data_IF_535954482326
#
_entry.id   IF_535954482326
#
_cell.length_a   1.000
_cell.length_b   1.000
_cell.length_c   1.000
_cell.angle_alpha   90.00
_cell.angle_beta   90.00
_cell.angle_gamma   90.00
#
_symmetry.space_group_name_H-M   'P 1'
#
loop_
_entity.id
_entity.type
_entity.pdbx_description
1 polymer ?
#
# COMPACT_ATOMS: atom_id res chain seq x y z
N UNK A 1 11.30 -0.10 -12.61
CA UNK A 1 10.41 0.79 -11.63
C UNK A 1 10.54 1.76 -10.50
N UNK A 2 10.77 0.65 -9.43
CA UNK A 2 10.82 1.08 -7.98
C UNK A 2 12.43 2.29 -8.08
N UNK A 3 13.81 1.85 -8.61
CA UNK A 3 14.64 2.68 -8.92
C UNK A 3 14.79 3.88 -9.30
N UNK A 4 13.63 3.87 -10.38
CA UNK A 4 13.64 4.91 -11.72
C UNK A 4 12.74 6.47 -10.49
N UNK A 5 11.51 5.98 -9.74
CA UNK A 5 10.49 6.26 -9.06
C UNK A 5 11.22 6.72 -8.19
N UNK A 6 12.17 6.14 -7.32
CA UNK A 6 13.05 6.70 -5.74
C UNK A 6 13.70 7.91 -6.41
N UNK A 7 14.47 7.71 -7.43
CA UNK A 7 15.37 8.65 -8.21
C UNK A 7 14.89 9.96 -8.61
N UNK A 8 13.88 9.56 -9.56
CA UNK A 8 12.78 10.87 -9.54
C UNK A 8 12.11 11.66 -8.43
N UNK A 9 11.58 10.98 -7.73
CA UNK A 9 11.22 11.52 -6.40
C UNK A 9 12.88 12.21 -5.15
N UNK A 10 13.90 11.35 -5.02
CA UNK A 10 14.56 12.36 -4.34
C UNK A 10 15.31 12.84 -4.76
N UNK A 11 15.83 12.53 -5.74
CA UNK A 11 17.15 13.18 -6.07
C UNK A 11 17.03 14.80 -7.74
N UNK A 12 15.75 14.12 -8.41
CA UNK A 12 15.78 15.13 -9.75
C UNK A 12 14.85 16.04 -8.84
N UNK A 13 13.57 15.42 -8.03
CA UNK A 13 12.73 16.63 -7.49
C UNK A 13 11.51 16.47 -8.80
N UNK A 14 11.56 15.52 -9.56
CA UNK A 14 11.04 15.75 -10.90
C UNK A 14 9.08 15.04 -10.43
N UNK A 15 8.59 15.95 -9.99
CA UNK A 15 6.91 15.33 -9.46
C UNK A 15 6.40 15.35 -10.31
N UNK A 16 6.47 15.56 -11.58
CA UNK A 16 5.64 15.57 -12.56
C UNK A 16 5.67 14.30 -12.64
N UNK A 17 7.15 13.79 -13.52
CA UNK A 17 7.28 12.44 -13.63
C UNK A 17 7.43 11.06 -12.81
N UNK A 18 7.71 11.42 -11.70
CA UNK A 18 7.15 10.74 -10.43
C UNK A 18 6.00 10.31 -10.21
N UNK A 19 5.17 10.90 -10.49
CA UNK A 19 3.56 10.65 -10.64
C UNK A 19 3.16 10.00 -12.24
N UNK A 20 3.80 10.39 -13.46
CA UNK A 20 3.37 9.98 -14.43
C UNK A 20 3.99 8.28 -14.34
N UNK A 21 5.31 8.01 -13.57
CA UNK A 21 5.69 6.96 -13.54
C UNK A 21 4.88 6.04 -12.92
N UNK A 22 4.68 6.59 -11.90
CA UNK A 22 3.70 5.74 -10.73
C UNK A 22 2.29 5.53 -11.10
N UNK A 23 1.45 5.98 -11.83
CA UNK A 23 -0.12 6.24 -12.86
C UNK A 23 0.77 4.86 -13.88
N UNK A 24 1.40 5.18 -14.60
CA UNK A 24 1.93 4.30 -15.83
C UNK A 24 2.79 2.78 -15.16
N UNK A 25 2.38 2.75 -14.27
CA UNK A 25 3.22 1.23 -13.19
C UNK A 25 1.92 0.88 -12.63
N UNK A 26 0.89 1.51 -11.85
CA UNK A 26 -0.78 1.61 -11.32
C UNK A 26 -1.57 0.60 -12.46
N UNK A 27 -1.51 1.46 -14.04
CA UNK A 27 -2.35 0.70 -14.72
C UNK A 27 -1.77 -0.49 -15.44
N UNK A 28 -0.35 -0.63 -15.47
CA UNK A 28 0.26 -1.39 -16.01
C UNK A 28 0.41 -3.06 -15.06
N UNK A 29 0.20 -3.06 -14.22
CA UNK A 29 -0.50 -3.95 -13.24
C UNK A 29 -1.59 -4.41 -12.91
N UNK A 30 -2.34 -3.69 -12.92
CA UNK A 30 -4.20 -3.81 -13.72
C UNK A 30 -4.24 -4.23 -15.09
N UNK A 31 -3.50 -3.74 -15.79
CA UNK A 31 -3.37 -4.22 -17.08
C UNK A 31 -2.90 -5.75 -17.37
N UNK A 32 -1.72 -6.19 -17.09
CA UNK A 32 -1.03 -7.67 -16.75
C UNK A 32 -1.94 -8.69 -15.60
N UNK A 33 -2.47 -7.95 -14.38
CA UNK A 33 -3.11 -8.49 -14.11
C UNK A 33 -4.81 -8.89 -14.68
N UNK A 34 -4.91 -8.58 -15.46
CA UNK A 34 -6.31 -8.93 -16.11
C UNK A 34 -5.39 -9.82 -17.27
N UNK A 35 -4.83 -9.38 -17.82
CA UNK A 35 -4.59 -10.21 -19.43
C UNK A 35 -4.02 -11.79 -18.58
N UNK A 36 -3.20 -11.61 -17.45
CA UNK A 36 -3.11 -13.47 -16.83
C UNK A 36 -4.01 -13.92 -16.39
N UNK A 37 -4.96 -13.25 -15.77
CA UNK A 37 -6.47 -13.78 -15.54
C UNK A 37 -7.15 -14.36 -16.58
N UNK A 38 -7.20 -13.81 -17.64
CA UNK A 38 -7.88 -14.22 -19.05
C UNK A 38 -7.29 -15.27 -19.93
N UNK A 39 -5.62 -15.63 -19.78
CA UNK A 39 -4.71 -16.44 -20.19
C UNK A 39 -4.62 -17.61 -19.53
N UNK A 40 -5.07 -17.62 -18.45
CA UNK A 40 -5.06 -18.74 -17.46
C UNK A 40 -2.64 -19.37 -17.21
N UNK A 41 -2.43 -18.24 -17.74
CA UNK A 41 -1.06 -18.45 -17.69
C UNK A 41 -0.45 -17.45 -15.92
N UNK A 42 -1.01 -18.59 -15.25
CA UNK A 42 0.15 -17.88 -13.67
C UNK A 42 1.14 -18.57 -13.57
N UNK A 43 2.04 -18.52 -13.86
CA UNK A 43 3.59 -19.27 -13.06
C UNK A 43 3.65 -19.28 -12.00
N UNK A 44 3.60 -20.40 -11.43
CA UNK A 44 4.15 -20.82 -9.99
C UNK A 44 5.19 -19.91 -8.96
N UNK A 45 5.88 -19.44 -9.69
CA UNK A 45 6.83 -18.94 -9.19
C UNK A 45 6.89 -17.52 -9.50
N UNK A 46 5.95 -16.55 -10.53
CA UNK A 46 5.68 -15.72 -11.33
C UNK A 46 4.56 -14.90 -10.06
N UNK A 47 3.65 -15.82 -9.87
CA UNK A 47 2.50 -15.53 -8.50
C UNK A 47 2.89 -15.51 -7.66
N UNK A 48 4.18 -15.46 -6.76
CA UNK A 48 5.00 -15.69 -5.93
C UNK A 48 5.45 -13.99 -5.78
N UNK A 49 6.49 -14.21 -7.05
CA UNK A 49 7.19 -12.77 -6.78
C UNK A 49 6.47 -11.69 -7.12
N UNK A 50 5.04 -11.83 -7.81
CA UNK A 50 4.22 -10.76 -8.10
C UNK A 50 4.08 -9.75 -6.66
N UNK A 51 3.32 -10.39 -5.48
CA UNK A 51 2.78 -10.07 -4.40
C UNK A 51 4.01 -9.29 -3.70
N UNK A 52 5.42 -9.64 -3.60
CA UNK A 52 6.68 -9.45 -3.16
C UNK A 52 7.01 -7.93 -3.20
N UNK A 53 6.68 -8.06 -4.96
CA UNK A 53 8.03 -7.16 -5.74
C UNK A 53 6.82 -5.44 -5.67
N UNK A 54 5.21 -5.72 -5.98
CA UNK A 54 4.13 -5.00 -4.98
C UNK A 54 4.48 -4.71 -3.62
N UNK A 55 4.67 -5.50 -2.54
CA UNK A 55 4.75 -5.01 -1.49
C UNK A 55 6.22 -4.01 -1.20
N UNK A 56 7.06 -4.11 -1.96
CA UNK A 56 8.36 -3.50 -1.91
C UNK A 56 7.77 -2.09 -3.11
N UNK A 57 7.16 -1.99 -3.73
CA UNK A 57 6.98 -0.55 -4.64
C UNK A 57 6.11 -0.17 -3.84
N UNK A 58 5.59 -0.60 -2.61
CA UNK A 58 4.45 0.53 -2.06
C UNK A 58 5.87 0.46 -0.52
N UNK A 59 5.92 0.39 -0.31
CA UNK A 59 7.24 0.18 1.02
C UNK A 59 8.07 1.31 0.47
N UNK A 60 8.80 1.42 -0.43
CA UNK A 60 9.52 2.54 -1.36
C UNK A 60 8.88 3.63 -1.20
N UNK A 61 7.41 3.49 -1.93
CA UNK A 61 7.21 5.07 -2.30
C UNK A 61 6.49 5.56 -1.03
N UNK A 62 6.04 4.65 0.11
CA UNK A 62 5.63 5.36 1.29
C UNK A 62 6.89 5.97 2.04
N UNK A 63 8.43 5.12 2.31
CA UNK A 63 9.02 5.90 2.39
C UNK A 63 9.74 7.31 1.28
N UNK A 64 9.88 7.27 0.17
CA UNK A 64 10.30 8.53 -0.60
C UNK A 64 9.28 9.40 -0.25
N UNK A 65 7.73 9.75 0.26
CA UNK A 65 6.78 10.23 0.19
C UNK A 65 6.90 11.27 1.77
N UNK A 66 7.72 10.01 2.70
CA UNK A 66 8.08 10.50 4.44
C UNK A 66 9.35 11.40 4.32
N UNK A 67 10.59 10.75 3.29
CA UNK A 67 11.38 11.63 3.18
C UNK A 67 11.13 13.24 2.58
N UNK A 68 9.73 13.48 1.50
CA UNK A 68 9.47 14.53 1.09
C UNK A 68 8.81 15.17 1.53
N UNK A 69 8.94 14.93 3.37
CA UNK A 69 7.13 15.55 4.45
C UNK A 69 6.07 15.82 4.07
N UNK A 70 5.95 14.58 2.99
CA UNK A 70 4.46 14.84 2.47
C UNK A 70 3.52 13.96 3.44
N UNK A 71 4.18 12.67 3.99
CA UNK A 71 3.51 11.69 4.67
C UNK A 71 4.26 12.12 6.14
N UNK A 72 3.65 12.52 7.14
CA UNK A 72 4.47 12.74 8.92
C UNK A 72 5.00 11.21 9.15
N UNK A 73 6.31 11.24 9.28
CA UNK A 73 7.26 9.94 10.14
C UNK A 73 6.26 8.98 11.44
N UNK A 74 5.66 9.67 11.84
CA UNK A 74 4.67 8.78 12.71
C UNK A 74 3.55 7.69 11.75
N UNK A 75 3.11 8.32 10.74
CA UNK A 75 2.36 7.41 10.07
C UNK A 75 2.90 6.05 9.15
N UNK A 76 4.36 6.68 8.89
CA UNK A 76 4.95 5.66 7.90
C UNK A 76 5.02 4.31 9.27
N UNK A 77 6.16 5.11 10.81
CA UNK A 77 6.20 4.16 11.59
C UNK A 77 4.68 3.49 12.22
N UNK A 78 3.75 3.88 11.96
CA UNK A 78 2.39 3.11 12.47
C UNK A 78 2.06 2.01 11.33
N UNK A 79 2.85 2.22 10.01
CA UNK A 79 2.38 1.17 9.01
C UNK A 79 3.23 0.17 9.49
N UNK A 80 4.43 0.08 9.21
CA UNK A 80 5.46 -0.54 9.94
C UNK A 80 5.56 -1.48 11.05
N UNK A 81 5.08 -0.50 12.03
CA UNK A 81 4.21 -1.06 13.37
C UNK A 81 3.20 -2.01 13.47
N UNK A 82 2.01 -1.87 12.88
CA UNK A 82 1.33 -2.98 12.48
C UNK A 82 1.52 -3.59 11.21
N UNK A 83 2.73 -3.72 9.97
CA UNK A 83 2.84 -4.88 9.42
C UNK A 83 3.58 -5.73 10.17
N UNK A 84 4.41 -4.72 10.94
CA UNK A 84 5.16 -5.72 12.24
C UNK A 84 4.15 -6.64 13.11
N UNK A 85 3.48 -5.79 13.91
CA UNK A 85 2.05 -6.62 14.61
C UNK A 85 1.59 -7.68 14.04
N UNK A 86 1.12 -7.38 12.46
CA UNK A 86 0.26 -8.96 11.96
C UNK A 86 1.40 -9.83 11.80
N UNK A 87 2.67 -9.80 11.12
CA UNK A 87 3.74 -10.20 11.15
C UNK A 87 4.25 -11.27 12.45
N UNK A 88 3.68 -11.11 13.61
CA UNK A 88 3.57 -11.81 14.58
C UNK A 88 2.23 -12.98 14.54
N UNK A 89 1.78 -12.35 14.00
CA UNK A 89 0.34 -13.11 14.07
C UNK A 89 0.57 -14.85 12.85
N UNK A 90 1.49 -14.22 11.72
CA UNK A 90 1.52 -15.33 10.97
C UNK A 90 2.12 -17.11 11.04
N UNK A 91 3.15 -16.68 11.87
CA UNK A 91 2.90 -18.10 12.84
C UNK A 91 2.18 -19.03 13.53
N UNK A 92 1.16 -18.61 14.44
CA UNK A 92 0.45 -18.90 14.79
C UNK A 92 -0.67 -19.66 13.61
N UNK A 93 -0.91 -18.62 12.21
CA UNK A 93 -1.73 -19.20 11.24
C UNK A 93 -1.22 -20.06 10.66
N UNK A 94 0.34 -20.35 10.41
CA UNK A 94 0.87 -21.37 9.89
C UNK A 94 0.74 -22.63 10.43
N UNK A 95 0.91 -22.69 11.90
CA UNK A 95 0.83 -23.80 12.82
C UNK A 95 -0.61 -24.67 12.44
N UNK A 96 -1.67 -23.81 12.30
CA UNK A 96 -3.46 -24.37 12.10
C UNK A 96 -3.23 -24.55 9.96
N UNK A 97 -2.28 -24.52 9.73
CA UNK A 97 -2.58 -24.87 8.00
C UNK A 97 -2.93 -23.46 7.16
N UNK A 98 -3.04 -22.07 7.87
CA UNK A 98 -3.68 -21.33 7.37
C UNK A 98 -2.39 -20.58 6.85
N UNK A 99 -2.40 -19.92 5.49
CA UNK A 99 -1.39 -19.08 5.01
C UNK A 99 -1.36 -17.59 5.54
N UNK A 100 -0.69 -16.37 4.84
CA UNK A 100 -0.57 -15.38 4.96
C UNK A 100 -2.29 -14.56 5.11
N UNK A 101 -2.92 -13.73 6.04
CA UNK A 101 -4.02 -13.10 5.24
C UNK A 101 -3.91 -12.41 3.91
N UNK A 102 -5.00 -12.72 2.97
CA UNK A 102 -4.70 -11.97 1.52
C UNK A 102 -5.20 -10.49 2.10
N UNK A 103 -4.38 -9.71 1.10
CA UNK A 103 -4.63 -8.55 1.51
C UNK A 103 -5.94 -7.89 0.82
N UNK A 104 -6.95 -7.47 1.59
CA UNK A 104 -8.48 -7.20 1.47
C UNK A 104 -8.19 -5.85 0.97
N UNK A 105 -9.42 -5.39 -0.48
CA UNK A 105 -9.44 -4.20 -1.34
C UNK A 105 -8.84 -2.83 0.09
N UNK A 106 -9.60 -3.01 0.73
CA UNK A 106 -9.93 -1.86 1.61
C UNK A 106 -8.14 -1.33 1.65
N UNK A 107 -7.13 -2.58 2.04
CA UNK A 107 -5.86 -2.31 2.45
C UNK A 107 -4.91 -2.02 0.78
N UNK A 108 -5.63 -2.16 0.01
CA UNK A 108 -5.12 -1.36 -1.25
C UNK A 108 -5.79 -0.41 -1.60
N UNK A 109 -7.07 0.32 -1.09
CA UNK A 109 -7.60 1.25 -1.33
C UNK A 109 -6.84 2.32 -0.34
N UNK A 110 -6.53 2.31 0.80
CA UNK A 110 -5.39 2.85 1.92
C UNK A 110 -4.48 3.06 1.19
N UNK A 111 -3.58 2.36 0.39
CA UNK A 111 -1.96 2.27 -0.04
C UNK A 111 -2.43 3.69 -1.25
N UNK A 112 -3.66 3.30 -2.02
CA UNK A 112 -3.98 4.38 -3.62
C UNK A 112 -4.33 5.76 -2.82
N UNK A 113 -4.81 5.67 -1.69
CA UNK A 113 -5.40 7.01 -0.94
C UNK A 113 -3.95 7.92 -0.93
N UNK A 114 -3.40 7.03 -0.38
CA UNK A 114 -1.86 7.71 0.14
C UNK A 114 -0.99 8.22 -1.22
N UNK A 115 -0.91 7.38 -2.10
CA UNK A 115 -0.64 7.34 -3.24
C UNK A 115 -1.11 9.06 -4.36
N UNK A 116 -2.41 8.45 -4.46
CA UNK A 116 -2.80 9.74 -5.15
C UNK A 116 -3.22 11.50 -3.79
N UNK A 117 -2.49 10.99 -2.45
CA UNK A 117 -2.61 12.57 -1.69
C UNK A 117 -1.05 13.32 -2.33
N UNK A 118 -0.27 12.75 -2.87
CA UNK A 118 0.65 13.00 -3.72
C UNK A 118 0.50 14.14 -4.93
N UNK A 119 0.02 13.73 -5.54
CA UNK A 119 -0.20 14.42 -6.96
C UNK A 119 -1.10 15.57 -6.32
N UNK A 120 -1.96 15.70 -5.47
CA UNK A 120 -2.58 16.48 -4.70
C UNK A 120 -1.43 17.78 -4.29
N UNK A 121 -0.91 16.82 -3.51
CA UNK A 121 0.62 18.26 -2.38
C UNK A 121 1.28 18.70 -3.71
N UNK A 122 1.41 17.98 -4.36
CA UNK A 122 2.62 18.65 -6.11
C UNK A 122 1.78 19.88 -6.43
N UNK A 123 0.48 19.91 -6.33
CA UNK A 123 -0.59 20.60 -7.25
C UNK A 123 -0.90 22.02 -6.54
N UNK A 124 -0.80 22.05 -4.61
CA UNK A 124 -0.91 22.22 -3.88
C UNK A 124 0.46 23.24 -3.76
N UNK A 125 1.59 23.45 -4.20
CA UNK A 125 2.76 24.18 -4.07
C UNK A 125 3.01 25.57 -4.34
N UNK A 126 1.68 25.80 -5.49
CA UNK A 126 1.47 27.42 -6.10
C UNK A 126 0.13 28.38 -5.12
N UNK A 127 0.45 29.43 -5.47
CA UNK A 127 -0.49 30.72 -4.79
C UNK A 127 -1.70 30.36 -5.02
N UNK A 128 -2.12 29.15 -6.57
CA UNK A 128 -3.31 29.42 -7.45
C UNK A 128 -4.58 29.13 -6.61
N UNK A 129 -5.75 29.94 -7.03
CA UNK A 129 -6.77 29.09 -5.97
C UNK A 129 -7.20 27.43 -6.69
N UNK A 130 -6.50 26.76 -7.48
CA UNK A 130 -6.24 25.44 -7.86
C UNK A 130 -5.45 24.92 -6.79
N UNK A 131 -4.42 25.37 -6.24
CA UNK A 131 -3.31 24.67 -4.91
C UNK A 131 -4.41 24.63 -4.03
N UNK A 132 -5.25 25.56 -3.74
CA UNK A 132 -5.96 25.74 -1.96
C UNK A 132 -6.45 24.24 -2.30
N UNK A 133 -7.39 24.36 -3.35
CA UNK A 133 -8.41 23.06 -3.49
C UNK A 133 -7.57 21.57 -3.92
N UNK A 134 -6.45 22.13 -4.19
CA UNK A 134 -5.30 20.74 -4.26
C UNK A 134 -4.94 20.21 -2.79
N UNK A 135 -4.68 21.39 -1.60
CA UNK A 135 -4.23 21.33 -0.94
C UNK A 135 -5.48 20.54 0.65
N UNK A 136 -6.43 20.86 0.07
CA UNK A 136 -7.50 20.42 0.75
C UNK A 136 -8.00 18.69 0.27
N UNK A 137 -8.10 18.43 -0.95
CA UNK A 137 -8.15 16.97 -1.15
C UNK A 137 -7.17 16.20 -0.93
N UNK A 138 -5.74 16.77 -0.74
CA UNK A 138 -4.49 15.82 -0.44
C UNK A 138 -4.63 15.55 1.01
N UNK A 139 -5.40 16.47 1.98
CA UNK A 139 -5.25 16.22 3.22
C UNK A 139 -6.14 15.21 3.97
N UNK A 140 -7.48 15.53 2.42
CA UNK A 140 -8.76 14.47 2.92
C UNK A 140 -8.35 12.88 2.37
N UNK A 141 -7.60 13.10 1.12
CA UNK A 141 -6.85 11.47 0.83
C UNK A 141 -6.16 11.31 2.15
N UNK A 142 -4.97 11.75 2.53
CA UNK A 142 -4.24 11.24 3.26
C UNK A 142 -4.39 10.94 4.50
N UNK A 143 -6.29 11.55 5.00
CA UNK A 143 -6.66 11.48 6.44
C UNK A 143 -7.65 9.91 6.21
N UNK A 144 -8.26 10.26 4.73
CA UNK A 144 -8.50 8.78 4.77
C UNK A 144 -7.79 7.63 4.47
N UNK A 145 -6.79 7.39 3.53
CA UNK A 145 -6.28 6.76 4.08
C UNK A 145 -5.04 6.24 4.79
N UNK A 146 -5.07 6.81 5.88
CA UNK A 146 -4.40 6.42 7.20
C UNK A 146 -5.71 5.84 7.76
N UNK A 147 -6.64 6.38 7.47
CA UNK A 147 -8.08 5.25 8.39
C UNK A 147 -8.52 4.26 8.45
N UNK A 148 -8.85 4.07 6.70
CA UNK A 148 -8.77 2.68 6.00
C UNK A 148 -7.41 1.78 6.64
N UNK A 149 -5.97 2.50 6.59
CA UNK A 149 -4.89 1.60 6.98
C UNK A 149 -5.32 1.33 8.68
N UNK A 150 -5.68 1.80 9.15
CA UNK A 150 -5.58 1.21 11.22
C UNK A 150 -6.88 0.53 10.73
N UNK A 151 -7.98 0.44 10.25
CA UNK A 151 -9.17 0.33 9.69
C UNK A 151 -8.82 -1.18 9.41
N UNK A 152 -8.28 -1.65 8.38
CA UNK A 152 -7.56 -2.75 7.90
C UNK A 152 -6.95 -3.62 8.85
N UNK A 153 -5.85 -2.84 9.59
CA UNK A 153 -5.12 -3.90 10.70
C UNK A 153 -5.79 -4.39 11.61
N UNK A 154 -7.25 -3.61 12.38
CA UNK A 154 -7.95 -4.25 13.56
C UNK A 154 -8.39 -5.10 12.85
N UNK A 155 -9.32 -5.31 11.32
CA UNK A 155 -9.76 -6.36 10.83
C UNK A 155 -9.27 -7.43 10.19
N UNK A 156 -7.48 -7.42 10.18
CA UNK A 156 -7.19 -8.48 9.87
C UNK A 156 -6.55 -8.86 11.22
N UNK A 157 -5.97 -8.34 12.34
CA UNK A 157 -5.51 -9.01 13.95
C UNK A 157 -7.19 -9.78 14.54
N UNK A 158 -8.50 -9.00 14.17
CA UNK A 158 -9.20 -10.43 14.77
C UNK A 158 -9.64 -10.98 13.88
N UNK A 159 -9.44 -11.28 12.43
CA UNK A 159 -9.98 -12.52 11.59
C UNK A 159 -8.91 -13.41 11.99
N UNK A 160 -7.37 -12.91 12.22
CA UNK A 160 -6.22 -13.89 12.30
C UNK A 160 -6.59 -14.63 14.02
N UNK A 161 -7.23 -13.88 14.95
CA UNK A 161 -7.48 -14.39 16.04
C UNK A 161 -8.42 -15.69 15.90
N UNK A 162 -10.15 -14.84 15.34
CA UNK A 162 -10.91 -15.63 15.06
C UNK A 162 -10.55 -17.63 14.35
N UNK A 163 -9.83 -17.39 13.80
CA UNK A 163 -9.41 -18.55 12.87
C UNK A 163 -8.81 -19.23 13.90
N UNK A 164 -7.63 -18.82 14.17
CA UNK A 164 -6.92 -19.45 15.96
C UNK A 164 -7.95 -19.89 16.84
N UNK A 165 -8.68 -19.49 17.34
CA UNK A 165 -9.96 -19.95 18.06
C UNK A 165 -10.52 -20.84 17.73
N UNK A 166 -11.06 -20.60 16.42
CA UNK A 166 -11.86 -21.56 15.26
C UNK A 166 -11.30 -23.26 15.56
N UNK A 167 -9.91 -22.89 15.29
CA UNK A 167 -8.70 -24.31 15.13
C UNK A 167 -8.84 -24.76 16.36
N UNK A 168 -8.77 -24.20 17.64
CA UNK A 168 -8.51 -24.72 18.87
C UNK A 168 -9.87 -25.17 19.04
N UNK A 169 -11.20 -24.88 19.22
CA UNK A 169 -12.30 -25.17 19.25
C UNK A 169 -12.73 -26.68 18.58
N UNK A 170 -12.31 -27.07 17.47
CA UNK A 170 -12.72 -27.98 16.44
C UNK A 170 -11.34 -29.48 17.04
N UNK A 171 -10.43 -28.90 17.81
CA UNK A 171 -9.78 -30.08 18.06
C UNK A 171 -9.55 -30.60 19.32
N UNK A 172 -11.09 -30.21 20.04
CA UNK A 172 -11.15 -30.24 21.25
C UNK A 172 -12.46 -31.43 21.68
#
# INVERSE_FOLDING_TARGET
GIPLLLWLMLVKEFDGWAIFVLAIAGISDYADGKIARAFNQSSKLGAMLDPAVDRLYIAATLIALTVRDVIPLWILLLLIARDLFLATTLPSLYKIGHGPMEVTFLGKAATFNLLYAFPFLLLASGDSMLARFADSLAWAFAGWGVALYVLTGISYFLGARRLIEDSRSANQ
#
